data_IF_710984797037
#
_entry.id   IF_710984797037
#
_cell.length_a   1.000
_cell.length_b   1.000
_cell.length_c   1.000
_cell.angle_alpha   90.00
_cell.angle_beta   90.00
_cell.angle_gamma   90.00
#
_symmetry.space_group_name_H-M   'P 1'
#
loop_
_entity.id
_entity.type
_entity.pdbx_description
1 polymer ?
#
# COMPACT_ATOMS: atom_id res chain seq x y z
N UNK A 1 -5.37 -7.54 -19.02
CA UNK A 1 -6.22 -7.56 -18.22
C UNK A 1 -6.01 -8.30 -17.21
N UNK A 2 -6.29 -8.34 -15.85
CA UNK A 2 -5.49 -9.44 -15.05
C UNK A 2 -6.60 -10.09 -14.80
N UNK A 3 -6.33 -11.22 -14.17
CA UNK A 3 -7.26 -12.75 -14.63
C UNK A 3 -8.38 -12.35 -13.44
N UNK A 4 -8.25 -11.47 -12.70
CA UNK A 4 -9.18 -11.15 -11.17
C UNK A 4 -9.75 -10.35 -11.25
N UNK A 5 -9.73 -9.19 -12.16
CA UNK A 5 -10.57 -7.65 -12.47
C UNK A 5 -11.75 -8.15 -13.77
N UNK A 6 -12.77 -7.53 -12.67
CA UNK A 6 -14.28 -7.82 -13.89
C UNK A 6 -14.62 -6.28 -13.36
N UNK A 7 -15.02 -5.56 -14.60
CA UNK A 7 -16.03 -4.78 -14.97
C UNK A 7 -17.53 -4.94 -15.06
N UNK A 8 -18.33 -4.57 -14.08
CA UNK A 8 -19.67 -4.80 -13.89
C UNK A 8 -20.45 -4.03 -15.30
N UNK A 9 -21.42 -5.14 -15.83
CA UNK A 9 -22.18 -4.51 -17.04
C UNK A 9 -22.61 -2.81 -17.02
N UNK A 10 -22.97 -2.36 -15.77
CA UNK A 10 -23.23 -1.24 -15.83
C UNK A 10 -22.27 -0.16 -15.65
N UNK A 11 -21.24 -0.55 -15.48
CA UNK A 11 -20.01 0.16 -15.70
C UNK A 11 -19.44 0.50 -17.14
N UNK A 12 -19.90 -0.48 -17.86
CA UNK A 12 -18.99 -1.30 -19.20
C UNK A 12 -18.47 0.13 -20.21
N UNK A 13 -18.97 0.72 -20.36
CA UNK A 13 -18.46 2.43 -20.56
C UNK A 13 -17.22 2.98 -20.20
N UNK A 14 -17.33 2.51 -19.08
CA UNK A 14 -15.45 3.00 -18.33
C UNK A 14 -14.05 2.43 -18.48
N UNK A 15 -14.55 1.21 -19.63
CA UNK A 15 -13.50 0.19 -20.21
C UNK A 15 -12.08 1.15 -20.29
N UNK A 16 -12.30 2.27 -21.15
CA UNK A 16 -11.06 3.24 -21.90
C UNK A 16 -10.23 3.53 -19.86
N UNK A 17 -11.21 4.27 -19.31
CA UNK A 17 -10.48 4.94 -18.28
C UNK A 17 -9.92 3.93 -16.97
N UNK A 18 -10.54 2.80 -16.98
CA UNK A 18 -9.64 1.56 -16.50
C UNK A 18 -8.32 1.25 -17.04
N UNK A 19 -8.32 1.27 -18.47
CA UNK A 19 -7.59 1.16 -19.35
C UNK A 19 -5.96 1.79 -18.97
N UNK A 20 -6.28 3.09 -18.66
CA UNK A 20 -5.70 4.23 -18.21
C UNK A 20 -5.22 4.38 -17.13
N UNK A 21 -6.25 4.03 -15.84
CA UNK A 21 -5.79 3.57 -14.73
C UNK A 21 -4.62 2.65 -14.86
N UNK A 22 -4.76 1.05 -15.07
CA UNK A 22 -3.91 -0.06 -15.13
C UNK A 22 -2.75 0.16 -15.83
N UNK A 23 -2.16 1.43 -16.40
CA UNK A 23 -1.21 1.91 -17.27
C UNK A 23 -0.27 2.37 -16.52
N UNK A 24 -0.85 3.24 -14.94
CA UNK A 24 -0.03 3.59 -13.94
C UNK A 24 -0.31 2.89 -12.85
N UNK A 25 -0.95 1.97 -12.87
CA UNK A 25 -1.09 1.53 -11.45
C UNK A 25 -1.59 -0.31 -11.63
N UNK A 26 -0.45 -0.82 -12.26
CA UNK A 26 -0.90 -2.53 -13.37
C UNK A 26 -1.30 -3.38 -12.50
N UNK A 27 -0.89 -3.43 -11.37
CA UNK A 27 -0.97 -4.86 -10.09
C UNK A 27 -2.34 -4.13 -9.50
N UNK A 28 -3.34 -4.84 -10.00
CA UNK A 28 -4.46 -5.01 -9.61
C UNK A 28 -4.70 -5.12 -7.69
N UNK A 29 -4.29 -6.24 -7.67
CA UNK A 29 -3.92 -7.57 -6.48
C UNK A 29 -3.49 -6.29 -5.55
N UNK A 30 -2.53 -5.24 -5.71
CA UNK A 30 -1.99 -4.47 -4.68
C UNK A 30 -2.24 -2.79 -4.52
N UNK A 31 -3.71 -2.12 -5.45
CA UNK A 31 -4.22 -1.41 -5.54
C UNK A 31 -5.49 -1.10 -4.36
N UNK A 32 -5.06 -0.78 -3.55
CA UNK A 32 -6.40 -0.12 -2.45
C UNK A 32 -6.70 1.54 -2.55
N UNK A 33 -8.32 1.61 -2.79
CA UNK A 33 -9.03 3.07 -2.74
C UNK A 33 -9.08 3.45 -1.40
N UNK A 34 -8.36 4.31 -1.00
CA UNK A 34 -8.46 5.44 0.41
C UNK A 34 -9.64 6.30 0.22
N UNK A 35 -10.84 6.16 1.60
CA UNK A 35 -11.96 6.69 1.05
C UNK A 35 -11.96 7.25 2.57
N UNK A 36 -11.75 8.86 2.15
CA UNK A 36 -11.48 9.46 3.20
C UNK A 36 -12.28 11.08 3.05
N UNK A 37 -12.46 11.75 4.14
CA UNK A 37 -13.04 13.43 3.84
C UNK A 37 -11.63 14.06 2.66
N UNK A 38 -11.70 14.87 1.70
CA UNK A 38 -11.18 15.52 1.23
C UNK A 38 -11.39 17.06 1.21
N UNK A 39 -10.17 17.44 2.03
CA UNK A 39 -10.33 18.99 2.04
C UNK A 39 -8.82 19.63 2.10
N UNK A 40 -8.35 19.87 0.65
CA UNK A 40 -7.11 20.18 0.70
C UNK A 40 -5.89 21.00 1.15
N UNK A 41 -7.14 21.62 2.17
CA UNK A 41 -6.00 22.76 2.86
C UNK A 41 -5.64 22.08 4.06
N UNK A 42 -6.58 21.07 4.21
CA UNK A 42 -5.86 20.86 5.67
C UNK A 42 -4.71 19.33 6.25
N UNK A 43 -4.57 20.25 7.40
CA UNK A 43 -2.87 19.74 7.26
C UNK A 43 -2.68 18.41 7.98
N UNK A 44 -4.21 18.07 8.86
CA UNK A 44 -4.34 16.79 9.87
C UNK A 44 -4.75 15.79 8.47
N UNK A 45 -5.60 15.83 7.21
CA UNK A 45 -5.62 15.32 6.48
C UNK A 45 -4.71 14.66 5.51
N UNK A 46 -3.97 15.66 4.88
CA UNK A 46 -2.79 15.15 4.84
C UNK A 46 -1.56 14.54 5.60
N UNK A 47 -1.72 14.89 6.49
CA UNK A 47 -0.71 13.57 7.45
C UNK A 47 -1.34 12.21 7.58
N UNK A 48 -2.47 12.69 7.30
CA UNK A 48 -3.72 11.10 7.78
C UNK A 48 -3.42 10.36 6.16
N UNK A 49 -3.49 10.99 5.18
CA UNK A 49 -3.28 10.48 3.59
C UNK A 49 -1.69 9.67 3.72
N UNK A 50 -0.71 10.44 4.35
CA UNK A 50 0.59 10.16 3.88
C UNK A 50 0.85 9.39 4.78
N UNK A 51 0.52 9.06 5.75
CA UNK A 51 0.87 7.88 7.23
C UNK A 51 0.03 6.47 6.51
N UNK A 52 -1.24 6.63 6.24
CA UNK A 52 -1.94 5.68 5.27
C UNK A 52 -1.15 4.89 4.26
N UNK A 53 -0.65 5.81 3.56
CA UNK A 53 0.06 5.34 2.17
C UNK A 53 1.38 4.84 2.42
N UNK A 54 1.75 5.22 3.58
CA UNK A 54 3.37 4.66 3.91
C UNK A 54 2.63 3.35 4.88
N UNK A 55 1.89 3.50 5.50
CA UNK A 55 1.49 1.85 6.90
C UNK A 55 0.79 0.83 5.72
N UNK A 56 0.21 1.00 4.33
CA UNK A 56 0.01 0.39 3.20
C UNK A 56 1.39 0.00 2.01
N UNK A 57 1.69 0.32 2.29
CA UNK A 57 2.99 0.28 1.19
C UNK A 57 4.02 -0.20 2.27
N UNK A 58 4.12 -0.52 3.51
CA UNK A 58 4.77 -1.30 4.25
C UNK A 58 4.45 -2.79 4.24
N UNK A 59 2.95 -3.08 3.82
CA UNK A 59 2.68 -4.16 3.50
C UNK A 59 2.69 -4.85 2.06
N UNK A 60 3.34 -3.97 1.21
CA UNK A 60 3.57 -4.22 -0.30
C UNK A 60 2.12 -3.63 -1.26
N UNK A 61 1.25 -3.09 -0.88
CA UNK A 61 0.09 -2.58 -0.84
C UNK A 61 0.33 -1.10 -1.50
N UNK A 62 -0.26 -0.68 -2.15
CA UNK A 62 -0.65 0.94 -3.28
C UNK A 62 -1.67 1.39 -2.64
N UNK A 63 -1.75 2.53 -1.64
CA UNK A 63 -2.98 3.49 -1.47
C UNK A 63 -2.91 4.33 -2.37
N UNK A 64 -4.22 4.55 -2.95
CA UNK A 64 -4.85 5.45 -4.18
C UNK A 64 -5.56 6.16 -3.68
N UNK A 65 -6.05 7.34 -3.99
CA UNK A 65 -6.98 8.50 -4.16
C UNK A 65 -7.67 9.39 -5.17
N UNK A 66 -9.29 9.37 -5.30
CA UNK A 66 -9.45 9.98 -6.68
C UNK A 66 -8.99 11.43 -7.00
N UNK A 67 -8.36 11.81 -5.99
CA UNK A 67 -7.52 13.10 -6.39
C UNK A 67 -6.37 13.18 -6.95
N UNK A 68 -6.25 11.71 -7.25
CA UNK A 68 -4.46 11.71 -7.55
C UNK A 68 -4.29 12.20 -9.23
N UNK A 69 -5.60 11.37 -9.91
CA UNK A 69 -5.39 11.91 -11.45
C UNK A 69 -7.24 11.91 -11.85
N UNK A 70 -7.21 12.78 -12.59
CA UNK A 70 -8.46 12.70 -13.30
C UNK A 70 -8.15 11.80 -14.45
N UNK A 71 -8.94 10.80 -14.57
CA UNK A 71 -8.91 9.87 -15.67
C UNK A 71 -10.26 10.14 -17.14
N UNK A 72 -11.35 10.28 -16.79
CA UNK A 72 -12.32 10.64 -17.40
C UNK A 72 -12.27 12.24 -18.36
N UNK A 73 -12.29 12.13 -19.33
CA UNK A 73 -12.38 13.02 -20.76
C UNK A 73 -13.07 14.18 -19.60
N UNK A 74 -14.44 13.85 -19.64
CA UNK A 74 -15.18 14.97 -19.32
C UNK A 74 -15.23 15.59 -17.63
N UNK A 75 -14.48 15.24 -16.75
CA UNK A 75 -13.47 15.82 -15.59
C UNK A 75 -14.91 15.51 -14.37
N UNK A 76 -15.72 14.95 -14.76
CA UNK A 76 -16.73 14.17 -13.68
C UNK A 76 -16.08 13.50 -12.42
N UNK A 77 -16.38 14.14 -11.71
CA UNK A 77 -15.55 13.21 -10.27
C UNK A 77 -16.12 12.37 -9.57
N UNK A 78 -17.81 12.27 -10.06
CA UNK A 78 -18.23 10.97 -9.55
C UNK A 78 -17.61 9.47 -10.53
N UNK A 79 -17.86 9.47 -11.46
CA UNK A 79 -17.10 8.69 -13.07
C UNK A 79 -15.37 8.58 -12.06
N UNK A 80 -14.52 9.20 -12.25
CA UNK A 80 -13.25 9.14 -11.52
C UNK A 80 -13.49 8.14 -10.52
N UNK A 81 -14.36 8.48 -9.56
CA UNK A 81 -14.30 7.99 -8.05
C UNK A 81 -14.99 6.42 -8.16
N UNK A 82 -15.38 6.20 -8.82
CA UNK A 82 -16.07 4.84 -9.69
C UNK A 82 -15.14 4.04 -10.41
N UNK A 83 -14.13 4.63 -11.16
CA UNK A 83 -12.71 4.42 -11.55
C UNK A 83 -12.11 3.40 -11.00
N UNK A 84 -11.12 4.46 -10.00
CA UNK A 84 -10.68 3.66 -8.64
C UNK A 84 -11.19 2.76 -7.93
N UNK A 85 -12.53 3.03 -7.37
CA UNK A 85 -13.09 1.84 -6.76
C UNK A 85 -13.29 0.49 -7.79
N UNK A 86 -13.42 0.96 -8.54
CA UNK A 86 -13.67 -0.28 -9.70
C UNK A 86 -11.72 -1.23 -10.02
N UNK A 87 -11.33 -0.17 -9.95
CA UNK A 87 -9.94 -0.44 -9.95
C UNK A 87 -8.65 -1.00 -9.45
N UNK A 88 -8.95 -0.39 -8.09
CA UNK A 88 -8.64 -1.29 -6.66
C UNK A 88 -9.35 -2.57 -6.75
N UNK A 89 -8.72 -3.59 -5.86
CA UNK A 89 -8.76 -4.99 -5.42
C UNK A 89 -9.63 -4.67 -4.16
N UNK A 90 -8.94 -3.35 -3.23
CA UNK A 90 -9.18 -3.68 -2.23
C UNK A 90 -9.79 -1.91 -1.52
N UNK A 91 -10.74 -1.59 -0.98
CA UNK A 91 -11.06 -0.55 0.12
C UNK A 91 -10.06 -0.40 1.14
N UNK A 92 -10.16 0.71 1.62
CA UNK A 92 -9.88 1.32 3.05
C UNK A 92 -10.66 2.72 3.58
N UNK A 93 -11.62 2.52 4.21
CA UNK A 93 -12.40 3.85 4.97
C UNK A 93 -12.03 4.38 5.94
N UNK A 94 -12.08 5.98 6.31
CA UNK A 94 -11.60 6.28 7.56
C UNK A 94 -12.86 7.22 7.84
N UNK A 95 -13.17 7.05 9.14
CA UNK A 95 -14.11 7.25 10.11
C UNK A 95 -13.31 8.31 10.78
N UNK A 96 -13.33 9.63 10.93
CA UNK A 96 -13.45 10.52 11.53
C UNK A 96 -13.91 11.49 11.56
N UNK A 97 -14.19 12.27 13.05
CA UNK A 97 -15.14 13.62 13.00
C UNK A 97 -14.39 14.76 13.76
N UNK A 98 -13.19 15.01 13.41
CA UNK A 98 -12.66 15.49 14.14
C UNK A 98 -12.49 17.33 13.24
N UNK A 99 -12.29 16.99 11.92
CA UNK A 99 -12.28 18.25 10.95
C UNK A 99 -13.94 18.78 10.78
N UNK A 100 -14.99 17.65 10.91
CA UNK A 100 -16.13 18.43 10.52
C UNK A 100 -16.93 17.06 11.60
N UNK A 101 -17.75 17.45 12.02
CA UNK A 101 -18.61 16.93 13.53
C UNK A 101 -20.08 16.39 12.74
N UNK A 102 -19.62 14.93 11.87
CA UNK A 102 -20.65 14.53 11.27
C UNK A 102 -20.05 13.28 10.43
N UNK A 103 -20.82 12.02 10.27
CA UNK A 103 -20.83 11.05 9.30
C UNK A 103 -20.73 11.17 7.97
N UNK A 104 -19.45 11.47 7.45
CA UNK A 104 -19.11 11.53 6.13
C UNK A 104 -20.00 10.80 5.28
N UNK A 105 -20.80 11.39 4.34
CA UNK A 105 -22.08 11.38 3.22
C UNK A 105 -21.28 10.21 1.91
N UNK A 106 -19.93 10.97 1.93
CA UNK A 106 -18.96 10.42 0.90
C UNK A 106 -18.28 9.06 0.79
N UNK A 107 -17.64 8.90 2.07
CA UNK A 107 -17.17 7.73 2.73
C UNK A 107 -18.02 6.87 2.84
N UNK A 108 -19.52 7.01 3.26
CA UNK A 108 -20.28 6.13 3.17
C UNK A 108 -20.27 5.53 2.09
N UNK A 109 -20.59 6.22 1.03
CA UNK A 109 -21.39 6.08 -0.33
C UNK A 109 -20.65 4.59 -0.97
N UNK A 110 -18.67 5.58 -0.75
CA UNK A 110 -17.44 5.04 -1.29
C UNK A 110 -17.63 3.43 -0.76
N UNK A 111 -17.70 3.45 0.51
CA UNK A 111 -17.62 1.88 1.66
C UNK A 111 -18.71 0.91 0.96
N UNK A 112 -20.05 1.49 1.10
CA UNK A 112 -21.04 1.03 0.42
C UNK A 112 -20.87 0.14 -1.15
N UNK A 113 -20.49 0.94 -2.19
CA UNK A 113 -19.81 0.75 -2.70
C UNK A 113 -19.26 -0.50 -2.99
N UNK A 114 -18.25 -0.22 -2.39
CA UNK A 114 -16.87 -0.92 -2.43
C UNK A 114 -17.38 -2.70 -1.83
N UNK A 115 -18.14 -2.26 -0.51
CA UNK A 115 -18.92 -3.60 0.01
C UNK A 115 -19.93 -4.04 -0.87
N UNK A 116 -20.65 -3.19 -2.03
CA UNK A 116 -21.55 -4.09 -2.61
C UNK A 116 -20.82 -4.83 -3.89
N UNK A 117 -19.33 -4.46 -4.49
CA UNK A 117 -18.70 -5.29 -5.26
C UNK A 117 -17.98 -6.61 -4.70
N UNK A 118 -18.42 -6.64 -3.32
CA UNK A 118 -17.48 -8.29 -2.55
C UNK A 118 -15.85 -7.57 -2.59
N UNK A 119 -15.67 -6.21 -2.47
CA UNK A 119 -14.68 -6.13 -2.54
C UNK A 119 -13.57 -6.04 -0.77
N UNK A 120 -12.99 -7.11 -0.30
CA UNK A 120 -12.42 -6.41 0.95
C UNK A 120 -11.89 -5.04 1.18
N UNK A 121 -12.73 -4.55 2.18
CA UNK A 121 -12.34 -3.28 2.75
C UNK A 121 -12.64 -3.56 3.93
N UNK A 122 -11.47 -2.63 4.27
CA UNK A 122 -11.01 -2.01 5.78
C UNK A 122 -11.52 -0.98 6.25
N UNK A 123 -12.58 -1.13 7.44
CA UNK A 123 -13.42 0.61 7.74
C UNK A 123 -12.29 0.41 9.29
N UNK A 124 -11.46 2.03 9.18
CA UNK A 124 -10.89 2.34 9.86
C UNK A 124 -11.95 3.59 10.77
N UNK A 125 -12.00 3.29 12.29
CA UNK A 125 -12.39 4.38 13.01
C UNK A 125 -11.55 5.44 14.02
N UNK A 126 -11.63 6.46 14.00
CA UNK A 126 -10.88 7.33 15.09
C UNK A 126 -11.40 6.77 16.28
N UNK A 127 -10.52 6.64 17.75
CA UNK A 127 -11.22 6.08 18.70
C UNK A 127 -11.93 7.17 19.25
N UNK A 128 -11.96 8.71 18.58
CA UNK A 128 -12.78 9.40 19.47
C UNK A 128 -13.87 10.15 18.63
N UNK A 129 -14.67 9.16 17.54
CA UNK A 129 -15.43 9.23 16.82
C UNK A 129 -16.46 8.81 17.27
N UNK A 130 -17.34 9.69 17.20
CA UNK A 130 -18.83 9.76 17.68
C UNK A 130 -19.92 9.47 16.72
N UNK A 131 -19.91 10.08 15.92
CA UNK A 131 -20.76 10.06 14.93
C UNK A 131 -21.35 8.77 14.04
N UNK A 132 -21.41 7.43 15.34
CA UNK A 132 -21.72 6.13 14.51
C UNK A 132 -23.16 5.70 14.29
N UNK A 133 -23.35 5.19 13.28
CA UNK A 133 -24.75 5.27 12.52
C UNK A 133 -24.99 3.74 12.93
N UNK A 134 -26.00 3.49 13.52
CA UNK A 134 -26.52 1.72 13.46
C UNK A 134 -26.27 0.98 12.35
N UNK A 135 -26.49 0.97 11.14
CA UNK A 135 -26.04 0.39 9.62
C UNK A 135 -24.62 -0.18 9.70
N UNK A 136 -23.92 0.96 10.38
CA UNK A 136 -22.03 0.33 10.55
C UNK A 136 -21.81 -0.13 11.74
N UNK A 137 -22.67 0.02 13.06
CA UNK A 137 -22.13 -0.85 14.18
C UNK A 137 -22.75 -2.25 14.09
N UNK A 138 -22.88 -3.05 13.17
CA UNK A 138 -22.77 -4.31 12.49
C UNK A 138 -21.31 -4.61 12.07
N UNK A 139 -20.73 -3.88 11.11
CA UNK A 139 -19.59 -3.78 11.03
C UNK A 139 -18.11 -4.35 11.44
N UNK A 140 -17.55 -5.19 11.52
CA UNK A 140 -15.51 -5.09 12.28
C UNK A 140 -15.10 -3.89 11.85
N UNK A 141 -14.64 -3.14 12.35
CA UNK A 141 -13.99 -1.94 12.57
C UNK A 141 -12.65 -2.03 13.35
N UNK A 142 -11.90 -1.64 12.78
CA UNK A 142 -10.41 -1.33 13.05
C UNK A 142 -10.41 0.19 13.96
N UNK A 143 -10.15 0.15 15.14
CA UNK A 143 -10.13 1.68 15.49
C UNK A 143 -8.44 1.78 15.50
N UNK A 144 -8.33 3.15 15.23
CA UNK A 144 -7.03 3.94 15.13
C UNK A 144 -7.38 4.82 15.89
N UNK A 145 -6.25 5.80 16.30
CA UNK A 145 -5.69 6.39 17.02
C UNK A 145 -5.28 8.22 15.64
N UNK A 146 -6.06 8.88 15.52
CA UNK A 146 -5.50 10.37 14.88
C UNK A 146 -4.49 10.87 15.08
N UNK A 147 -4.28 11.31 17.00
CA UNK A 147 -3.42 12.05 17.36
C UNK A 147 -2.21 11.22 17.42
N UNK A 148 -2.42 9.63 17.55
CA UNK A 148 -1.17 8.91 16.71
C UNK A 148 -1.21 8.23 15.86
N UNK A 149 -1.26 8.82 14.59
CA UNK A 149 -1.25 7.62 13.39
C UNK A 149 -0.04 6.80 13.50
N UNK A 150 1.19 7.79 13.45
CA UNK A 150 2.23 6.52 12.94
C UNK A 150 2.58 5.20 13.80
N UNK A 151 1.67 5.42 14.90
CA UNK A 151 1.68 4.37 15.50
C UNK A 151 0.23 3.21 15.31
N UNK A 152 -1.07 3.96 15.35
CA UNK A 152 -2.03 3.21 15.64
C UNK A 152 -2.47 2.75 14.23
N UNK A 153 -2.18 3.50 12.98
CA UNK A 153 -2.35 2.94 11.41
C UNK A 153 -1.51 1.57 11.01
N UNK A 154 -0.33 1.73 11.43
CA UNK A 154 0.61 0.43 10.76
C UNK A 154 0.53 -1.20 11.68
N UNK A 155 -0.17 -0.97 12.94
CA UNK A 155 -0.79 -1.82 13.96
C UNK A 155 -2.42 -2.49 13.06
N UNK A 156 -3.17 -1.44 13.21
CA UNK A 156 -4.33 -2.13 12.16
C UNK A 156 -4.58 -2.13 11.00
N UNK A 157 -3.31 -1.50 9.94
CA UNK A 157 -3.17 -2.18 8.44
C UNK A 157 -2.27 -3.11 8.62
N UNK A 158 -1.31 -3.65 9.44
CA UNK A 158 -1.08 -4.86 9.44
C UNK A 158 -1.53 -5.99 9.77
N UNK A 159 -2.71 -5.76 10.39
CA UNK A 159 -3.53 -7.00 10.87
C UNK A 159 -4.32 -7.29 10.08
N UNK A 160 -5.46 -6.23 9.19
CA UNK A 160 -6.03 -6.71 7.98
C UNK A 160 -4.91 -7.30 7.11
N UNK A 161 -3.74 -6.95 6.71
CA UNK A 161 -3.06 -7.02 5.86
C UNK A 161 -2.56 -8.57 6.12
N UNK A 162 -2.71 -9.02 7.20
CA UNK A 162 -1.99 -10.33 7.69
C UNK A 162 -3.50 -11.24 7.39
N UNK A 163 -4.24 -10.66 7.66
CA UNK A 163 -6.60 -11.46 7.35
C UNK A 163 -6.11 -11.15 6.23
N UNK A 164 -5.87 -10.83 5.18
CA UNK A 164 -6.44 -10.58 3.84
C UNK A 164 -5.42 -12.01 3.04
N UNK A 165 -4.12 -12.33 3.89
CA UNK A 165 -2.61 -12.98 3.28
C UNK A 165 -2.18 -12.72 2.28
N UNK A 166 -2.01 -11.17 2.03
CA UNK A 166 -1.12 -10.51 1.26
C UNK A 166 0.02 -10.44 1.47
N UNK A 167 -0.03 -10.81 2.61
CA UNK A 167 2.13 -10.40 3.04
C UNK A 167 3.06 -11.03 2.30
N UNK A 168 4.30 -10.56 2.33
CA UNK A 168 5.00 -11.99 2.09
C UNK A 168 5.66 -12.77 3.01
N UNK A 169 5.18 -13.81 3.49
CA UNK A 169 6.14 -14.76 4.21
C UNK A 169 7.20 -15.57 3.25
N UNK A 170 7.94 -15.96 4.50
CA UNK A 170 9.46 -16.69 4.00
C UNK A 170 8.60 -18.28 4.43
N UNK A 171 9.02 -19.16 3.54
CA UNK A 171 9.22 -20.58 3.56
C UNK A 171 10.63 -20.50 5.18
N UNK A 172 10.29 -21.67 5.37
CA UNK A 172 11.41 -22.45 6.31
C UNK A 172 12.88 -22.29 6.09
N UNK A 173 13.83 -22.01 6.05
CA UNK A 173 15.20 -21.26 6.14
C UNK A 173 16.07 -20.19 6.24
N UNK A 174 17.18 -20.45 6.17
CA UNK A 174 17.81 -18.96 6.56
C UNK A 174 18.01 -18.11 5.59
N UNK A 175 17.84 -19.13 4.10
CA UNK A 175 18.06 -18.00 2.54
C UNK A 175 16.75 -17.57 2.70
N UNK A 176 15.53 -18.13 2.94
CA UNK A 176 14.18 -17.27 2.42
C UNK A 176 13.88 -16.33 3.75
N UNK A 177 14.48 -16.40 4.80
CA UNK A 177 14.41 -15.86 5.75
C UNK A 177 15.40 -14.37 5.49
N UNK A 178 16.39 -14.61 5.35
CA UNK A 178 17.43 -13.68 4.70
C UNK A 178 16.82 -12.96 3.21
N UNK A 179 15.99 -13.49 2.46
CA UNK A 179 15.23 -12.93 1.49
C UNK A 179 14.42 -11.80 1.90
N UNK A 180 13.46 -12.23 2.54
CA UNK A 180 12.41 -11.39 3.68
C UNK A 180 12.84 -10.10 4.01
N UNK A 181 13.81 -10.06 4.47
CA UNK A 181 14.69 -8.94 5.76
C UNK A 181 14.68 -7.93 4.24
N UNK A 182 15.38 -8.54 3.48
CA UNK A 182 15.56 -7.37 2.38
C UNK A 182 14.38 -6.96 1.49
N UNK A 183 13.26 -7.93 1.15
CA UNK A 183 12.08 -7.32 0.94
C UNK A 183 11.51 -6.20 1.60
N UNK A 184 11.58 -6.64 2.92
CA UNK A 184 11.34 -5.45 3.74
C UNK A 184 12.13 -4.40 3.91
N UNK A 185 13.30 -4.13 3.79
CA UNK A 185 14.17 -2.78 3.60
C UNK A 185 13.86 -2.60 2.07
N UNK A 186 13.57 -2.86 0.80
CA UNK A 186 13.85 -2.75 -0.46
C UNK A 186 12.22 -1.77 0.16
N UNK A 187 10.96 -2.45 0.45
CA UNK A 187 9.80 -1.78 0.79
C UNK A 187 10.03 -0.35 1.63
N UNK A 188 10.47 -0.39 2.58
CA UNK A 188 11.08 0.69 3.23
C UNK A 188 11.66 1.85 2.70
N UNK A 189 12.68 1.72 1.88
CA UNK A 189 12.85 2.14 1.03
C UNK A 189 12.29 3.06 -0.27
N UNK A 190 11.20 2.27 -0.51
CA UNK A 190 10.18 3.12 -1.65
C UNK A 190 9.29 3.55 -0.55
N UNK A 191 8.18 3.17 0.32
CA UNK A 191 7.90 3.96 1.83
C UNK A 191 8.46 5.24 1.77
N UNK A 192 9.63 5.49 2.08
CA UNK A 192 10.32 6.73 2.62
C UNK A 192 9.95 7.72 1.09
N UNK A 193 9.86 7.21 0.19
CA UNK A 193 9.59 8.27 -1.00
C UNK A 193 8.39 8.72 -1.11
N UNK A 194 7.24 8.27 -0.33
CA UNK A 194 5.56 8.83 -0.03
C UNK A 194 5.94 10.26 0.73
N UNK A 195 7.28 10.36 1.63
CA UNK A 195 7.21 11.63 2.32
C UNK A 195 7.17 12.79 1.94
N UNK A 196 6.02 14.11 2.47
CA UNK A 196 5.70 15.30 1.69
C UNK A 196 7.26 16.09 2.02
N UNK A 197 7.72 15.73 3.62
CA UNK A 197 9.01 16.47 3.83
C UNK A 197 10.11 16.12 3.33
N UNK A 198 10.72 16.81 2.54
CA UNK A 198 11.98 16.08 1.15
C UNK A 198 13.59 16.05 2.50
N UNK A 199 13.54 16.94 3.58
CA UNK A 199 14.50 16.58 4.54
C UNK A 199 14.32 15.70 4.84
N UNK A 200 13.06 14.89 5.90
CA UNK A 200 12.81 13.41 6.52
C UNK A 200 12.67 12.19 5.32
N UNK A 201 12.55 12.93 3.95
CA UNK A 201 12.36 11.83 2.81
C UNK A 201 14.00 11.64 2.69
N UNK A 202 14.57 12.38 2.42
CA UNK A 202 16.43 12.27 2.23
C UNK A 202 17.20 11.32 3.18
N UNK A 203 16.74 11.41 4.42
CA UNK A 203 17.11 11.04 6.14
C UNK A 203 16.88 9.82 5.85
N UNK A 204 15.20 9.44 5.71
CA UNK A 204 15.07 7.93 6.20
C UNK A 204 15.12 7.42 5.11
N UNK A 205 15.54 7.88 3.92
CA UNK A 205 15.98 7.22 2.34
C UNK A 205 17.00 6.27 2.86
N UNK A 206 18.09 7.33 3.20
CA UNK A 206 19.52 7.33 3.30
C UNK A 206 19.99 6.17 4.57
N UNK A 207 18.80 6.55 5.35
CA UNK A 207 19.24 5.27 6.54
C UNK A 207 18.29 3.76 6.31
N UNK A 208 17.88 3.57 4.96
CA UNK A 208 17.25 2.73 4.89
C UNK A 208 18.03 2.03 3.92
N UNK A 209 19.12 2.81 2.92
CA UNK A 209 20.16 2.08 2.30
C UNK A 209 21.20 1.54 3.08
N UNK A 210 21.72 2.44 4.09
CA UNK A 210 22.69 1.94 4.77
C UNK A 210 22.00 0.57 5.26
N UNK A 211 21.49 0.48 5.79
CA UNK A 211 20.66 -1.09 6.30
C UNK A 211 20.32 -1.64 5.22
N UNK A 212 20.20 -1.66 4.17
CA UNK A 212 19.94 -2.46 3.13
C UNK A 212 21.35 -3.22 3.06
N UNK A 213 22.40 -2.06 3.21
CA UNK A 213 23.89 -2.89 2.79
C UNK A 213 24.83 -3.42 3.85
N UNK A 214 24.06 -3.38 5.09
CA UNK A 214 24.17 -4.23 6.03
C UNK A 214 23.66 -5.52 5.56
N UNK A 215 22.33 -5.42 5.24
CA UNK A 215 21.67 -7.09 5.40
C UNK A 215 22.07 -7.74 4.28
N UNK A 216 22.67 -6.74 3.06
CA UNK A 216 23.16 -7.42 1.41
C UNK A 216 24.65 -7.81 2.24
N UNK A 217 25.66 -7.38 2.59
CA UNK A 217 26.54 -8.07 3.37
C UNK A 217 26.29 -9.44 4.00
N UNK A 218 25.42 -9.52 5.05
CA UNK A 218 25.06 -10.56 5.96
C UNK A 218 24.74 -11.85 4.97
N UNK A 219 23.94 -11.60 3.43
CA UNK A 219 23.53 -12.29 2.91
C UNK A 219 24.77 -13.09 2.12
N UNK A 220 25.62 -12.05 1.99
CA UNK A 220 27.03 -13.03 1.48
C UNK A 220 27.58 -13.63 2.04
N UNK A 221 27.76 -13.43 3.22
CA UNK A 221 28.43 -14.44 4.42
C UNK A 221 27.34 -15.39 4.44
N UNK A 222 26.19 -15.46 4.52
CA UNK A 222 25.17 -16.82 4.26
C UNK A 222 25.44 -17.37 3.14
N UNK A 223 25.77 -17.00 2.15
CA UNK A 223 25.60 -18.11 0.84
C UNK A 223 27.17 -18.17 0.77
N UNK A 224 28.00 -17.87 1.47
CA UNK A 224 29.61 -18.51 1.33
C UNK A 224 29.37 -20.17 2.00
N UNK A 225 28.32 -20.06 3.22
CA UNK A 225 27.72 -21.72 3.86
C UNK A 225 26.92 -22.16 3.22
N UNK A 226 25.79 -21.49 2.51
CA UNK A 226 24.74 -22.00 1.68
C UNK A 226 24.81 -21.82 0.29
N UNK A 227 25.38 -22.10 -0.32
CA UNK A 227 25.84 -22.02 -1.98
C UNK A 227 24.36 -21.95 -2.71
N UNK A 228 23.73 -20.62 -3.46
CA UNK A 228 22.89 -20.56 -3.90
C UNK A 228 22.72 -19.60 -5.20
N UNK A 229 22.45 -20.50 -6.58
CA UNK A 229 22.65 -19.51 -7.51
C UNK A 229 21.68 -18.10 -7.77
N UNK A 230 20.77 -18.59 -7.37
CA UNK A 230 19.84 -17.46 -7.94
C UNK A 230 19.70 -16.57 -6.52
N UNK A 231 19.98 -16.89 -5.54
CA UNK A 231 20.19 -15.80 -4.44
C UNK A 231 21.41 -15.09 -4.68
N UNK A 232 22.41 -15.75 -4.93
CA UNK A 232 23.73 -14.82 -5.32
C UNK A 232 23.26 -14.11 -6.49
N UNK A 233 23.11 -14.02 -7.46
CA UNK A 233 22.47 -13.51 -8.44
C UNK A 233 21.81 -11.79 -8.16
N UNK A 234 20.66 -12.40 -7.56
CA UNK A 234 20.10 -11.23 -6.78
C UNK A 234 20.50 -10.05 -6.27
N UNK A 235 21.31 -10.81 -4.96
CA UNK A 235 22.26 -9.97 -4.08
C UNK A 235 23.62 -9.30 -4.98
N UNK A 236 23.93 -9.86 -5.31
CA UNK A 236 25.13 -9.28 -6.38
C UNK A 236 24.29 -8.00 -7.19
N UNK A 237 23.45 -8.32 -8.04
CA UNK A 237 22.46 -7.35 -8.56
C UNK A 237 22.12 -6.00 -7.70
N UNK A 238 21.55 -6.43 -6.23
CA UNK A 238 21.15 -5.52 -5.24
C UNK A 238 22.17 -4.66 -4.76
N UNK A 239 23.66 -5.57 -4.78
CA UNK A 239 24.69 -4.27 -4.32
C UNK A 239 25.22 -3.34 -5.64
N UNK A 240 25.33 -3.73 -6.63
CA UNK A 240 25.91 -3.04 -7.81
C UNK A 240 24.76 -1.66 -7.83
N UNK A 241 23.30 -2.48 -8.25
CA UNK A 241 22.34 -1.39 -8.85
C UNK A 241 21.93 -0.38 -7.48
N UNK A 242 21.28 -1.05 -6.02
CA UNK A 242 20.79 -0.45 -5.16
C UNK A 242 21.58 0.17 -4.06
N UNK A 243 22.51 -0.78 -3.72
CA UNK A 243 23.47 -0.06 -2.50
C UNK A 243 24.56 0.46 -2.64
N UNK A 244 25.22 0.24 -4.23
CA UNK A 244 26.24 1.10 -4.63
C UNK A 244 25.70 2.40 -5.47
N UNK A 245 24.75 2.36 -6.45
CA UNK A 245 24.36 3.72 -7.36
C UNK A 245 23.16 3.92 -7.32
N UNK A 246 21.93 3.28 -5.93
CA UNK A 246 21.00 4.56 -5.45
C UNK A 246 20.14 4.18 -6.60
N UNK A 247 19.82 3.29 -7.29
CA UNK A 247 19.05 3.26 -8.91
C UNK A 247 17.78 2.72 -8.56
N UNK A 248 16.75 4.22 -8.23
CA UNK A 248 15.58 3.43 -8.12
C UNK A 248 14.72 2.59 -9.17
N UNK A 249 15.15 2.74 -10.05
CA UNK A 249 14.73 2.35 -11.65
C UNK A 249 14.28 0.64 -11.38
N UNK A 250 15.06 0.09 -11.00
CA UNK A 250 14.93 -1.56 -10.37
C UNK A 250 14.24 -1.39 -9.49
N UNK A 251 13.82 -0.80 -8.11
CA UNK A 251 13.53 -1.15 -6.89
C UNK A 251 12.21 -1.83 -7.17
N UNK A 252 11.29 -1.71 -7.69
CA UNK A 252 9.46 -2.59 -7.86
C UNK A 252 10.20 -3.67 -8.98
N UNK A 253 11.12 -4.21 -9.55
CA UNK A 253 11.56 -5.35 -9.83
C UNK A 253 12.35 -6.43 -8.65
N UNK A 254 13.58 -5.25 -7.85
CA UNK A 254 14.53 -6.22 -6.59
C UNK A 254 13.35 -6.31 -5.13
N UNK A 255 12.43 -5.49 -5.05
CA UNK A 255 11.06 -6.18 -4.14
C UNK A 255 10.64 -6.91 -4.64
N UNK A 256 9.89 -7.42 -5.86
CA UNK A 256 9.45 -8.40 -6.52
C UNK A 256 10.17 -9.64 -6.75
N UNK A 257 11.41 -9.67 -6.76
CA UNK A 257 12.71 -10.73 -6.42
C UNK A 257 12.79 -11.33 -5.15
N UNK A 258 12.86 -10.53 -4.52
CA UNK A 258 13.39 -10.76 -3.12
C UNK A 258 12.16 -11.34 -2.31
N UNK A 259 11.05 -11.36 -2.45
CA UNK A 259 9.64 -11.95 -2.27
C UNK A 259 9.35 -12.47 -2.95
N UNK A 260 10.10 -12.99 -4.23
CA UNK A 260 10.02 -14.57 -4.72
C UNK A 260 11.07 -15.30 -4.14
N UNK A 261 12.03 -14.86 -3.61
CA UNK A 261 13.27 -15.96 -3.51
C UNK A 261 12.65 -16.46 -1.44
N UNK A 262 12.15 -15.13 -1.05
CA UNK A 262 11.78 -16.04 0.12
C UNK A 262 10.47 -16.83 0.02
N UNK A 263 10.02 -16.90 -1.02
CA UNK A 263 8.67 -17.89 -1.31
C UNK A 263 9.06 -19.25 -2.15
N UNK A 264 10.53 -19.24 -2.26
CA UNK A 264 11.01 -20.17 -3.04
C UNK A 264 11.49 -21.32 -2.30
N UNK A 265 11.93 -22.67 -2.39
CA UNK A 265 12.69 -23.67 -1.06
C UNK A 265 13.95 -23.43 -1.83
N UNK A 266 14.93 -23.44 -0.30
CA UNK A 266 16.39 -23.18 -0.81
C UNK A 266 16.85 -24.25 -1.47
#
# INVERSE_FOLDING_TARGET
MTDDFHLPPGYAHLKPDCERFFQDHPDYSRNVFIMTRFDSGNRLLAQLDEELRRALCRQGLKGLRADDRMYPRDRQVWTNVCVYMLCCKYGLAVLEDRVKDEFNPNVALEYGFMRALDKPTLLLADVGFRNLRADIVGTLREPFDIVDMATSLPTAIGNWSRDLGVQVRALPGELPAQALKIHRRLLNIRCAQLLRDEDKKRKETNDEFWYLGEEIAAYRVLLEHRPNTEHAAAVERAQQRLVDAHDFSVLAEMIQRFADLAQTPA
#
